data_IF_924528961757
#
_entry.id   IF_924528961757
#
_cell.length_a   1.000
_cell.length_b   1.000
_cell.length_c   1.000
_cell.angle_alpha   90.00
_cell.angle_beta   90.00
_cell.angle_gamma   90.00
#
_symmetry.space_group_name_H-M   'P 1'
#
loop_
_entity.id
_entity.type
_entity.pdbx_description
1 polymer ?
#
# COMPACT_ATOMS: atom_id res chain seq x y z
N UNK A 1 -19.71 0.46 5.91
CA UNK A 1 -19.06 1.15 5.03
C UNK A 1 -17.89 0.56 4.64
N UNK A 2 -17.18 0.47 3.98
CA UNK A 2 -16.05 -0.50 4.20
C UNK A 2 -14.61 0.64 3.56
N UNK A 3 -13.57 0.37 3.78
CA UNK A 3 -12.72 0.97 3.73
C UNK A 3 -11.37 0.13 2.83
N UNK A 4 -11.00 0.60 1.88
CA UNK A 4 -10.22 -0.62 0.86
C UNK A 4 -8.87 0.08 1.12
N UNK A 5 -7.57 -0.83 1.46
CA UNK A 5 -6.17 -0.02 1.50
C UNK A 5 -5.56 -0.69 -0.06
N UNK A 6 -5.58 -0.08 -1.06
CA UNK A 6 -5.25 -0.88 -2.32
C UNK A 6 -3.55 -0.44 -1.78
N UNK A 7 -2.67 -1.40 -2.12
CA UNK A 7 -1.42 -1.70 -2.04
C UNK A 7 -0.96 -1.88 -3.59
N UNK A 8 -0.04 -0.63 -4.46
CA UNK A 8 0.83 -1.12 -5.68
C UNK A 8 2.52 -0.95 -5.69
N UNK A 9 2.91 -2.34 -5.69
CA UNK A 9 4.40 -2.22 -5.50
C UNK A 9 4.97 -2.48 -7.23
N UNK A 10 6.17 -1.85 -7.55
CA UNK A 10 6.92 -2.33 -8.75
C UNK A 10 8.18 -2.54 -7.94
N UNK A 11 8.41 -3.46 -7.81
CA UNK A 11 9.53 -4.57 -7.97
C UNK A 11 11.04 -3.71 -9.11
N UNK A 12 11.75 -2.80 -8.44
CA UNK A 12 12.71 -2.82 -9.35
C UNK A 12 13.66 -3.87 -9.35
N UNK A 13 13.74 -4.66 -10.46
CA UNK A 13 14.63 -5.75 -10.97
C UNK A 13 13.56 -7.05 -11.56
N UNK A 14 14.03 -6.95 -12.65
CA UNK A 14 14.08 -8.24 -13.94
C UNK A 14 12.73 -8.92 -14.19
N UNK A 15 12.05 -8.26 -13.50
CA UNK A 15 10.36 -9.01 -13.52
C UNK A 15 9.47 -7.88 -13.61
N UNK A 16 9.08 -7.77 -15.17
CA UNK A 16 8.08 -6.89 -15.42
C UNK A 16 6.39 -6.77 -14.95
N UNK A 17 5.94 -5.96 -13.76
CA UNK A 17 4.68 -6.40 -13.03
C UNK A 17 4.61 -5.36 -12.41
N UNK A 18 3.73 -4.43 -12.58
CA UNK A 18 3.06 -4.16 -10.91
C UNK A 18 2.19 -4.96 -10.08
N UNK A 19 2.55 -5.41 -9.02
CA UNK A 19 1.97 -6.30 -8.10
C UNK A 19 0.58 -5.15 -6.85
N UNK A 20 -0.68 -5.99 -7.28
CA UNK A 20 -1.42 -4.84 -6.95
C UNK A 20 -2.44 -6.08 -5.05
N UNK A 21 -2.73 -5.67 -4.48
CA UNK A 21 -2.95 -5.80 -3.34
C UNK A 21 -3.82 -5.10 -2.94
N UNK A 22 -5.13 -5.84 -1.72
CA UNK A 22 -5.64 -5.13 -1.48
C UNK A 22 -6.51 -5.30 0.27
N UNK A 23 -6.45 -4.85 0.95
CA UNK A 23 -7.09 -5.22 1.90
C UNK A 23 -8.20 -4.17 3.05
N UNK A 24 -9.02 -4.81 3.34
CA UNK A 24 -10.50 -4.20 3.79
C UNK A 24 -10.45 -4.28 5.48
N UNK A 25 -10.72 -2.74 5.16
CA UNK A 25 -11.01 -1.93 6.68
C UNK A 25 -12.23 -1.77 7.04
N UNK A 26 -12.87 -1.87 8.22
CA UNK A 26 -14.07 -1.52 9.06
C UNK A 26 -14.22 -0.16 9.30
N UNK A 27 -13.23 0.75 9.78
CA UNK A 27 -12.89 1.76 9.56
C UNK A 27 -11.39 2.91 8.96
N UNK A 28 -12.14 4.14 8.59
CA UNK A 28 -11.31 5.07 7.84
C UNK A 28 -9.74 5.62 8.73
N UNK A 29 -9.79 5.39 10.00
CA UNK A 29 -8.62 5.84 10.74
C UNK A 29 -8.02 4.59 10.68
N UNK A 30 -8.44 2.93 10.66
CA UNK A 30 -7.41 1.79 10.48
C UNK A 30 -7.03 1.69 9.19
N UNK A 31 -7.69 2.18 8.29
CA UNK A 31 -7.06 2.42 6.84
C UNK A 31 -5.84 3.11 6.61
N UNK A 32 -6.04 4.57 6.98
CA UNK A 32 -5.07 5.40 6.91
C UNK A 32 -3.80 4.95 7.75
N UNK A 33 -3.92 4.56 8.86
CA UNK A 33 -3.23 4.24 9.86
C UNK A 33 -2.14 3.03 8.92
N UNK A 34 -2.89 2.11 8.23
CA UNK A 34 -2.32 0.89 7.91
C UNK A 34 -1.05 1.54 6.44
N UNK A 35 -2.19 2.67 5.86
CA UNK A 35 -1.17 3.28 5.01
C UNK A 35 -0.46 4.35 4.85
N UNK A 36 -0.16 4.71 6.35
CA UNK A 36 1.21 5.35 6.90
C UNK A 36 2.38 4.64 7.54
N UNK A 37 1.66 3.16 7.97
CA UNK A 37 2.73 2.54 8.52
C UNK A 37 3.47 1.77 7.08
N UNK A 38 2.84 1.41 6.10
CA UNK A 38 3.27 0.95 5.03
C UNK A 38 4.37 2.21 4.10
N UNK A 39 3.86 3.23 4.21
CA UNK A 39 5.03 4.64 3.50
C UNK A 39 5.64 4.56 4.60
N UNK A 40 6.16 4.34 5.88
CA UNK A 40 7.39 4.54 6.79
C UNK A 40 8.34 2.81 6.50
N UNK A 41 7.52 2.27 6.43
CA UNK A 41 8.11 0.81 6.40
C UNK A 41 9.44 0.91 4.96
N UNK A 42 8.51 1.33 3.89
CA UNK A 42 9.16 1.26 2.56
C UNK A 42 10.44 2.51 2.66
N UNK A 43 9.86 3.66 3.42
CA UNK A 43 10.98 4.21 3.86
C UNK A 43 12.04 3.91 4.02
N UNK A 44 11.65 2.92 5.26
CA UNK A 44 13.17 2.50 5.75
C UNK A 44 13.96 1.63 5.53
N UNK A 45 13.22 0.96 4.07
CA UNK A 45 14.13 -0.47 3.65
C UNK A 45 15.06 -0.11 2.55
N UNK A 46 14.67 1.52 2.34
CA UNK A 46 15.60 2.10 1.31
C UNK A 46 15.29 0.91 -0.55
N UNK A 47 14.19 -0.06 -0.27
CA UNK A 47 14.12 -0.89 -1.66
C UNK A 47 13.85 0.50 -2.75
N UNK A 48 14.48 0.02 -4.07
CA UNK A 48 14.06 0.37 -5.12
C UNK A 48 12.53 -0.02 -5.75
N UNK A 49 11.65 -0.37 -4.36
CA UNK A 49 10.29 -0.31 -4.61
C UNK A 49 9.82 0.85 -4.42
N UNK A 50 9.12 0.91 -5.86
CA UNK A 50 8.07 2.41 -5.76
C UNK A 50 6.70 1.87 -5.09
N UNK A 51 6.08 1.70 -3.62
CA UNK A 51 5.28 1.98 -3.13
C UNK A 51 4.36 2.88 -3.41
N UNK A 52 3.09 2.49 -4.07
CA UNK A 52 1.26 3.36 -3.94
C UNK A 52 0.27 2.79 -3.09
N UNK A 53 0.87 3.09 -1.75
CA UNK A 53 -0.47 2.77 -1.04
C UNK A 53 -1.57 3.47 -1.26
N UNK A 54 -2.90 3.64 -1.55
CA UNK A 54 -4.18 4.28 -1.31
C UNK A 54 -5.15 3.95 -0.20
N UNK A 55 -5.83 4.51 -0.08
CA UNK A 55 -6.99 4.41 1.24
C UNK A 55 -8.37 4.83 0.33
N UNK A 56 -9.33 4.30 0.10
CA UNK A 56 -10.55 4.44 -0.81
C UNK A 56 -11.88 4.07 0.05
N UNK A 57 -13.08 4.58 0.04
CA UNK A 57 -14.13 4.18 0.40
C UNK A 57 -15.11 3.68 -0.40
N UNK A 58 -15.14 2.15 -0.09
CA UNK A 58 -16.17 1.50 -0.74
C UNK A 58 -17.63 1.67 -0.59
#
# INVERSE_FOLDING_TARGET
>A
MIHVLIVVSWLGGAVQGATISTQEFSSAERCEAARLALIEYAKARSIEETLRPVCTQK
#
